data_IF_990166603060
#
_entry.id   IF_990166603060
#
_cell.length_a   1.000
_cell.length_b   1.000
_cell.length_c   1.000
_cell.angle_alpha   90.00
_cell.angle_beta   90.00
_cell.angle_gamma   90.00
#
_symmetry.space_group_name_H-M   'P 1'
#
loop_
_entity.id
_entity.type
_entity.pdbx_description
1 polymer ?
#
# COMPACT_ATOMS: atom_id res chain seq x y z
N UNK A 1 -7.09 10.16 5.50
CA UNK A 1 -6.81 11.21 3.99
C UNK A 1 -8.02 12.36 4.90
N UNK A 2 -9.39 12.09 5.43
CA UNK A 2 -10.56 12.85 5.56
C UNK A 2 -9.90 14.01 6.87
N UNK A 3 -9.09 13.87 7.70
CA UNK A 3 -8.44 14.57 8.91
C UNK A 3 -7.15 15.52 7.98
N UNK A 4 -6.37 15.47 7.23
CA UNK A 4 -5.47 15.65 6.36
C UNK A 4 -6.21 16.43 4.93
N UNK A 5 -7.27 16.16 4.66
CA UNK A 5 -7.92 17.37 3.47
C UNK A 5 -8.70 18.66 4.41
N UNK A 6 -9.34 18.02 5.66
CA UNK A 6 -9.70 19.30 6.39
C UNK A 6 -8.51 20.64 6.95
N UNK A 7 -7.56 19.48 7.26
CA UNK A 7 -6.59 20.31 8.06
C UNK A 7 -5.79 21.21 6.33
N UNK A 8 -5.78 20.71 5.30
CA UNK A 8 -5.66 21.59 4.48
C UNK A 8 -6.78 22.72 3.91
N UNK A 9 -7.88 22.34 3.81
CA UNK A 9 -8.65 23.32 3.69
C UNK A 9 -8.55 24.21 4.74
N UNK A 10 -8.21 24.04 5.53
CA UNK A 10 -8.16 25.09 6.94
C UNK A 10 -6.77 26.09 6.59
N UNK A 11 -5.33 25.63 5.92
CA UNK A 11 -4.35 25.94 6.01
C UNK A 11 -4.46 26.93 4.98
N UNK A 12 -5.52 26.48 3.66
CA UNK A 12 -5.65 27.17 2.25
C UNK A 12 -6.71 27.98 2.63
N UNK A 13 -7.64 28.70 3.77
CA UNK A 13 -8.78 29.40 3.50
C UNK A 13 -9.73 28.33 2.99
N UNK A 14 -9.85 27.39 2.24
CA UNK A 14 -10.70 27.11 1.34
C UNK A 14 -11.84 27.08 2.04
N UNK A 15 -13.00 27.62 0.77
CA UNK A 15 -14.39 27.04 1.65
C UNK A 15 -15.46 26.70 0.03
N UNK A 16 -14.09 26.12 -0.76
CA UNK A 16 -14.86 25.29 -1.40
C UNK A 16 -14.71 23.67 -1.56
N UNK A 17 -15.83 23.29 -0.27
CA UNK A 17 -16.42 22.14 -0.47
C UNK A 17 -16.01 21.04 -1.14
N UNK A 18 -16.75 21.38 -2.59
CA UNK A 18 -16.75 20.10 -3.80
C UNK A 18 -15.81 20.17 -4.01
N UNK A 19 -14.66 20.90 -4.31
CA UNK A 19 -13.11 20.47 -4.70
C UNK A 19 -12.38 19.47 -3.89
N UNK A 20 -12.47 20.27 -2.21
CA UNK A 20 -11.82 19.51 -1.52
C UNK A 20 -12.38 18.05 -1.46
N UNK A 21 -13.35 17.64 -1.28
CA UNK A 21 -14.15 16.43 -1.53
C UNK A 21 -13.97 15.49 -3.16
N UNK A 22 -13.61 15.97 -4.16
CA UNK A 22 -13.02 15.24 -5.13
C UNK A 22 -11.55 15.14 -4.55
N UNK A 23 -10.78 15.90 -3.99
CA UNK A 23 -9.73 15.79 -3.89
C UNK A 23 -9.02 14.78 -2.83
N UNK A 24 -10.00 14.30 -1.42
CA UNK A 24 -10.40 13.86 -0.35
C UNK A 24 -10.06 12.35 -1.61
N UNK A 25 -11.66 11.91 -2.21
CA UNK A 25 -11.95 11.42 -2.89
C UNK A 25 -10.75 10.64 -4.07
N UNK A 26 -9.63 11.36 -5.12
CA UNK A 26 -9.12 11.48 -5.47
C UNK A 26 -7.48 10.73 -4.56
N UNK A 27 -7.59 11.51 -3.56
CA UNK A 27 -6.40 10.81 -2.78
C UNK A 27 -6.61 9.42 -2.23
N UNK A 28 -7.74 9.16 -1.68
CA UNK A 28 -8.03 7.65 -1.48
C UNK A 28 -7.80 6.53 -2.94
N UNK A 29 -8.21 6.91 -3.82
CA UNK A 29 -8.23 6.21 -5.04
C UNK A 29 -6.81 6.07 -5.15
N UNK A 30 -5.69 6.71 -5.01
CA UNK A 30 -4.28 6.78 -4.96
C UNK A 30 -3.55 5.63 -4.08
N UNK A 31 -4.64 5.40 -3.02
CA UNK A 31 -3.90 3.90 -2.43
C UNK A 31 -3.71 2.83 -2.89
N UNK A 32 -5.18 2.76 -4.01
CA UNK A 32 -5.38 1.26 -4.31
C UNK A 32 -4.19 1.32 -5.89
N UNK A 33 -3.59 2.58 -6.28
CA UNK A 33 -2.71 2.72 -7.19
C UNK A 33 -1.42 2.26 -6.46
N UNK A 34 -1.08 2.66 -5.39
CA UNK A 34 -0.05 2.41 -4.73
C UNK A 34 0.47 0.87 -4.31
N UNK A 35 -0.79 -0.03 -3.52
CA UNK A 35 -1.05 -0.76 -3.56
C UNK A 35 -0.26 -1.91 -4.78
N UNK A 36 -1.04 -1.61 -5.98
CA UNK A 36 -0.77 -1.87 -7.34
C UNK A 36 1.03 -1.86 -7.41
N UNK A 37 1.34 -1.03 -7.63
CA UNK A 37 3.21 -0.41 -7.76
C UNK A 37 3.69 -1.43 -6.90
N UNK A 38 3.32 -1.17 -5.82
CA UNK A 38 4.09 -2.08 -4.55
C UNK A 38 4.18 -3.62 -5.26
N UNK A 39 2.92 -4.12 -5.05
CA UNK A 39 2.57 -5.57 -5.65
C UNK A 39 3.17 -6.03 -6.83
N UNK A 40 2.87 -5.31 -7.72
CA UNK A 40 3.45 -5.23 -9.09
C UNK A 40 5.17 -5.65 -9.06
N UNK A 41 5.84 -4.65 -8.59
CA UNK A 41 7.27 -4.67 -8.13
C UNK A 41 7.40 -6.40 -8.21
N UNK A 42 7.07 -7.22 -7.26
CA UNK A 42 7.15 -8.24 -6.74
C UNK A 42 7.59 -9.43 -7.89
N UNK A 43 6.27 -9.07 -8.96
CA UNK A 43 5.88 -9.79 -10.09
C UNK A 43 6.94 -9.21 -11.11
N UNK A 44 7.38 -7.90 -11.15
CA UNK A 44 8.56 -7.59 -12.26
C UNK A 44 10.01 -8.03 -11.63
N UNK A 45 10.26 -7.89 -10.65
CA UNK A 45 11.31 -8.77 -10.08
C UNK A 45 11.59 -10.23 -10.60
N UNK A 46 10.39 -10.95 -10.30
CA UNK A 46 10.54 -12.18 -10.57
C UNK A 46 11.23 -12.35 -12.52
N UNK A 47 9.93 -11.38 -13.41
CA UNK A 47 10.00 -11.18 -14.61
C UNK A 47 11.81 -11.16 -15.10
N UNK A 48 12.15 -10.21 -14.62
CA UNK A 48 13.53 -9.63 -14.57
C UNK A 48 14.41 -10.93 -14.35
N UNK A 49 14.60 -11.25 -13.49
CA UNK A 49 15.25 -12.37 -13.10
C UNK A 49 15.69 -13.78 -13.43
N UNK A 50 14.07 -13.96 -13.94
CA UNK A 50 13.90 -14.87 -14.77
C UNK A 50 14.33 -14.77 -16.49
N UNK A 51 14.56 -13.45 -17.23
CA UNK A 51 15.04 -12.91 -18.13
C UNK A 51 16.54 -13.13 -17.90
N UNK A 52 17.07 -12.53 -16.81
CA UNK A 52 18.06 -12.39 -16.96
C UNK A 52 19.47 -13.82 -16.43
N UNK A 53 18.64 -14.88 -15.95
CA UNK A 53 19.40 -16.32 -15.54
C UNK A 53 18.95 -16.51 -17.77
N UNK A 54 18.02 -16.03 -18.34
CA UNK A 54 18.11 -16.94 -19.45
C UNK A 54 19.22 -16.27 -20.59
N UNK A 55 19.27 -14.83 -20.42
CA UNK A 55 20.59 -14.28 -21.39
C UNK A 55 22.02 -14.78 -20.45
N UNK A 56 21.94 -14.99 -19.00
CA UNK A 56 23.35 -15.54 -18.88
C UNK A 56 23.37 -16.91 -19.25
N UNK A 57 22.62 -17.67 -19.48
CA UNK A 57 22.63 -18.98 -20.12
C UNK A 57 23.23 -19.35 -21.40
N UNK A 58 22.49 -17.90 -22.47
CA UNK A 58 23.19 -18.03 -23.76
C UNK A 58 24.43 -17.45 -24.00
N UNK A 59 25.08 -16.62 -22.92
CA UNK A 59 26.62 -16.57 -23.24
C UNK A 59 27.24 -17.01 -23.78
N UNK A 60 28.79 -16.46 -24.80
CA UNK A 60 29.52 -17.49 -25.46
C UNK A 60 30.43 -18.34 -24.16
N UNK A 61 30.69 -17.49 -23.56
CA UNK A 61 31.53 -17.88 -21.95
C UNK A 61 30.52 -18.45 -21.08
N UNK A 62 29.43 -18.97 -21.06
CA UNK A 62 28.58 -18.96 -19.85
C UNK A 62 29.36 -20.42 -18.78
N UNK A 63 29.49 -20.13 -17.55
CA UNK A 63 29.77 -20.61 -16.55
C UNK A 63 29.34 -21.90 -16.87
N UNK A 64 29.62 -22.81 -15.81
CA UNK A 64 28.74 -23.93 -15.50
C UNK A 64 27.11 -24.10 -14.72
N UNK A 65 27.40 -22.64 -13.71
CA UNK A 65 26.31 -22.55 -12.86
C UNK A 65 25.21 -21.53 -13.91
N UNK A 66 25.93 -20.90 -15.02
CA UNK A 66 25.00 -19.79 -15.63
C UNK A 66 24.58 -20.47 -16.76
N UNK A 67 25.30 -22.03 -17.03
CA UNK A 67 24.31 -22.82 -18.06
C UNK A 67 23.16 -23.33 -17.39
N UNK A 68 23.61 -24.28 -16.07
CA UNK A 68 22.23 -24.70 -14.95
C UNK A 68 22.32 -23.29 -14.17
N UNK A 69 21.26 -22.97 -13.57
CA UNK A 69 21.35 -21.69 -12.72
C UNK A 69 20.11 -22.47 -12.04
N UNK A 70 20.26 -22.24 -10.54
CA UNK A 70 19.63 -22.42 -8.99
C UNK A 70 18.43 -21.29 -9.78
N UNK A 71 17.40 -22.27 -10.11
CA UNK A 71 16.14 -22.02 -10.42
C UNK A 71 14.57 -21.41 -9.37
N UNK A 72 15.45 -21.94 -7.90
CA UNK A 72 14.66 -21.97 -7.12
C UNK A 72 14.00 -20.49 -6.72
N UNK A 73 14.31 -19.36 -6.88
CA UNK A 73 13.22 -18.19 -7.06
C UNK A 73 12.24 -17.89 -8.03
N UNK A 74 12.88 -18.30 -9.16
CA UNK A 74 12.20 -17.78 -10.11
C UNK A 74 10.42 -18.47 -9.87
N UNK A 75 10.65 -19.84 -9.55
CA UNK A 75 9.68 -20.67 -9.50
C UNK A 75 9.12 -20.83 -7.97
N UNK A 76 9.30 -19.68 -7.33
CA UNK A 76 8.68 -19.81 -5.91
C UNK A 76 7.07 -19.66 -6.52
N UNK A 77 6.46 -20.49 -5.60
CA UNK A 77 4.93 -20.69 -5.92
C UNK A 77 3.97 -19.50 -6.05
N UNK A 78 4.21 -18.51 -4.80
CA UNK A 78 3.89 -17.17 -4.69
C UNK A 78 4.19 -16.31 -5.86
N UNK A 79 5.19 -16.18 -6.36
CA UNK A 79 5.55 -15.48 -7.60
C UNK A 79 5.14 -15.91 -8.73
N UNK A 80 4.67 -17.35 -9.02
CA UNK A 80 3.50 -17.90 -9.99
C UNK A 80 2.35 -17.12 -9.69
N UNK A 81 2.06 -17.51 -8.72
CA UNK A 81 0.06 -17.08 -8.07
C UNK A 81 -0.15 -15.39 -8.52
N UNK A 82 1.09 -14.82 -8.20
CA UNK A 82 0.46 -13.80 -8.60
C UNK A 82 0.71 -12.88 -9.97
N UNK A 83 1.76 -13.59 -10.82
CA UNK A 83 2.20 -13.67 -11.96
C UNK A 83 0.83 -14.28 -13.01
N UNK A 84 0.52 -15.72 -12.81
CA UNK A 84 -0.58 -15.96 -13.70
C UNK A 84 -2.18 -15.35 -13.15
N UNK A 85 -2.18 -14.42 -11.97
CA UNK A 85 -3.20 -13.75 -11.60
C UNK A 85 -4.09 -12.93 -12.22
N UNK A 86 -5.13 -13.24 -13.01
CA UNK A 86 -6.59 -12.70 -13.75
C UNK A 86 -6.63 -11.08 -13.11
N UNK A 87 -7.00 -11.35 -11.86
CA UNK A 87 -7.64 -10.23 -11.16
C UNK A 87 -6.63 -9.46 -10.94
N UNK A 88 -5.10 -9.55 -10.53
CA UNK A 88 -4.18 -8.69 -10.29
C UNK A 88 -3.74 -8.23 -12.30
N UNK A 89 -3.64 -8.60 -13.15
CA UNK A 89 -3.26 -8.16 -14.09
C UNK A 89 -4.97 -7.62 -14.73
N UNK A 90 -5.62 -7.41 -14.68
CA UNK A 90 -7.00 -6.31 -15.00
C UNK A 90 -6.89 -5.23 -14.47
N UNK A 91 -6.46 -5.36 -12.94
CA UNK A 91 -6.30 -4.07 -12.46
C UNK A 91 -4.77 -3.36 -12.08
N UNK A 92 -4.40 -3.88 -12.91
CA UNK A 92 -2.75 -3.23 -13.34
C UNK A 92 -2.95 -2.37 -14.80
N UNK A 93 -3.85 -3.31 -15.37
CA UNK A 93 -4.38 -2.75 -16.66
C UNK A 93 -5.33 -1.23 -16.18
N UNK A 94 -6.24 -1.61 -15.83
CA UNK A 94 -7.50 -1.10 -15.74
C UNK A 94 -6.93 0.76 -15.14
N UNK A 95 -6.15 0.33 -14.32
CA UNK A 95 -5.65 1.63 -13.32
C UNK A 95 -3.90 2.23 -14.12
N UNK A 96 -3.60 1.70 -15.35
CA UNK A 96 -2.34 2.22 -16.07
C UNK A 96 -1.29 1.71 -15.01
N UNK A 97 -1.12 0.79 -14.64
CA UNK A 97 -0.09 0.87 -13.57
C UNK A 97 1.57 0.11 -14.61
N UNK A 98 2.54 1.17 -15.14
CA UNK A 98 3.37 1.20 -15.58
C UNK A 98 4.53 1.98 -15.58
N UNK A 99 4.91 2.12 -13.92
CA UNK A 99 5.51 2.31 -13.02
C UNK A 99 7.05 1.89 -13.45
N UNK A 100 6.92 0.51 -13.33
CA UNK A 100 8.14 -0.42 -13.22
C UNK A 100 8.71 -0.50 -14.94
N UNK A 101 8.13 0.18 -16.26
CA UNK A 101 8.23 -0.28 -17.33
C UNK A 101 8.79 0.92 -17.53
N UNK A 102 8.97 2.23 -16.97
CA UNK A 102 9.58 3.37 -17.16
C UNK A 102 10.22 3.75 -16.42
N UNK A 103 10.51 3.15 -14.89
CA UNK A 103 11.87 2.95 -14.32
C UNK A 103 12.04 1.45 -13.50
N UNK A 104 12.80 0.75 -14.62
CA UNK A 104 13.33 -0.25 -14.25
C UNK A 104 14.55 -0.65 -13.58
N UNK A 105 15.26 0.55 -13.17
CA UNK A 105 16.37 0.77 -12.35
C UNK A 105 16.19 0.09 -11.53
N UNK A 106 15.01 0.80 -10.51
CA UNK A 106 14.48 0.56 -9.35
C UNK A 106 14.06 -0.76 -9.32
N UNK A 107 13.84 -1.61 -10.23
CA UNK A 107 13.09 -2.84 -9.61
C UNK A 107 15.10 -3.71 -9.96
N UNK A 108 15.79 -3.54 -10.93
CA UNK A 108 17.68 -3.74 -10.64
C UNK A 108 17.89 -3.68 -9.59
N UNK A 109 17.89 -2.45 -8.88
CA UNK A 109 18.31 -2.33 -7.58
C UNK A 109 17.79 -3.35 -5.90
N UNK A 110 16.38 -3.69 -6.61
CA UNK A 110 15.51 -4.45 -5.52
C UNK A 110 15.94 -5.89 -5.94
N UNK A 111 16.46 -6.60 -6.35
CA UNK A 111 17.10 -7.34 -6.90
C UNK A 111 18.41 -7.62 -6.75
N UNK A 112 19.50 -6.19 -7.01
CA UNK A 112 20.10 -6.48 -6.07
C UNK A 112 20.33 -6.76 -4.56
N UNK A 113 19.43 -5.89 -4.33
CA UNK A 113 19.32 -5.82 -2.70
C UNK A 113 18.47 -6.85 -2.17
N UNK A 114 18.10 -8.07 -2.63
CA UNK A 114 17.68 -9.21 -2.15
C UNK A 114 18.22 -10.18 -2.53
N UNK A 115 19.52 -10.21 -3.27
CA UNK A 115 20.29 -10.84 -3.83
C UNK A 115 21.62 -10.81 -2.73
N UNK A 116 21.95 -9.96 -2.23
CA UNK A 116 22.41 -9.50 -1.06
C UNK A 116 22.02 -9.93 0.32
N UNK A 117 20.45 -9.70 0.45
CA UNK A 117 20.29 -9.95 2.02
C UNK A 117 20.45 -11.62 2.25
N UNK A 118 20.16 -11.91 3.32
CA UNK A 118 20.63 -13.35 4.33
C UNK A 118 19.07 -13.89 3.91
N UNK A 119 18.18 -13.55 3.84
CA UNK A 119 17.02 -14.02 3.39
C UNK A 119 17.24 -15.01 2.17
N UNK A 120 17.52 -14.08 1.30
CA UNK A 120 17.52 -15.20 -0.02
C UNK A 120 18.71 -15.90 -0.14
N UNK A 121 19.91 -15.69 0.41
CA UNK A 121 21.16 -16.72 0.68
C UNK A 121 20.60 -18.09 1.22
N UNK A 122 19.86 -17.93 2.65
CA UNK A 122 19.46 -18.93 2.98
C UNK A 122 18.09 -19.76 2.49
N UNK A 123 17.52 -19.07 1.98
CA UNK A 123 16.12 -19.91 1.02
C UNK A 123 17.02 -20.24 -0.47
N UNK A 124 18.03 -19.79 -1.02
CA UNK A 124 18.63 -20.59 -2.04
C UNK A 124 19.43 -21.93 -1.77
N UNK A 125 20.00 -21.97 -0.68
CA UNK A 125 20.50 -22.94 -0.38
C UNK A 125 20.00 -23.89 0.56
N UNK A 126 19.02 -23.70 1.02
CA UNK A 126 17.66 -24.68 1.23
C UNK A 126 17.00 -26.02 0.38
N UNK A 127 17.51 -27.32 0.87
CA UNK A 127 16.75 -27.99 -0.23
C UNK A 127 15.26 -27.94 0.04
N UNK A 128 14.37 -27.58 0.63
CA UNK A 128 12.82 -27.80 1.09
C UNK A 128 12.32 -26.43 0.02
N UNK A 129 11.70 -27.27 -0.61
CA UNK A 129 10.78 -27.10 -1.61
C UNK A 129 8.96 -27.22 -1.54
N UNK A 130 8.59 -26.20 -0.25
CA UNK A 130 6.78 -26.17 0.45
C UNK A 130 6.68 -25.07 -0.17
N UNK A 131 5.02 -25.17 -0.16
CA UNK A 131 4.92 -24.06 -0.07
C UNK A 131 4.89 -22.91 1.24
N UNK A 132 5.11 -23.03 2.39
CA UNK A 132 5.13 -22.42 3.48
C UNK A 132 6.32 -21.54 3.27
N UNK A 133 7.05 -22.63 2.78
CA UNK A 133 9.09 -21.94 2.59
C UNK A 133 9.03 -20.50 1.38
N UNK A 134 8.21 -20.99 0.52
CA UNK A 134 8.25 -20.16 -0.76
C UNK A 134 7.38 -19.09 -0.06
N UNK A 135 6.07 -18.75 0.72
CA UNK A 135 5.36 -18.04 0.93
C UNK A 135 6.24 -17.25 2.19
N UNK A 136 6.70 -18.19 3.10
CA UNK A 136 7.35 -16.72 4.16
C UNK A 136 8.62 -16.46 3.40
N UNK A 137 9.65 -16.86 2.40
CA UNK A 137 10.38 -16.12 1.81
C UNK A 137 9.93 -15.21 1.15
N UNK A 138 8.72 -15.11 0.34
CA UNK A 138 8.25 -13.59 -0.14
C UNK A 138 7.85 -12.55 1.08
N UNK A 139 7.26 -13.85 2.10
CA UNK A 139 6.89 -12.18 2.96
C UNK A 139 7.86 -11.18 4.04
N UNK A 140 9.18 -12.19 4.04
CA UNK A 140 10.63 -11.94 4.56
C UNK A 140 11.10 -11.23 3.60
N UNK A 141 11.06 -11.07 2.45
CA UNK A 141 11.95 -10.29 1.06
C UNK A 141 11.03 -8.87 1.20
N UNK A 142 10.35 -8.82 1.19
CA UNK A 142 8.87 -7.55 1.29
C UNK A 142 9.07 -7.14 2.43
N UNK A 143 9.45 -7.84 3.70
CA UNK A 143 9.05 -6.50 4.67
C UNK A 143 10.47 -6.13 4.76
N UNK A 144 11.87 -7.06 4.47
CA UNK A 144 13.09 -6.71 5.33
C UNK A 144 13.65 -5.98 4.09
N UNK A 145 13.53 -6.14 2.45
CA UNK A 145 13.97 -5.69 1.38
C UNK A 145 13.46 -4.57 1.10
N UNK A 146 12.25 -4.86 0.30
CA UNK A 146 11.86 -4.42 -0.86
C UNK A 146 10.64 -3.18 0.22
N UNK A 147 9.88 -3.36 1.53
CA UNK A 147 9.41 -2.07 2.27
C UNK A 147 10.47 -1.53 3.36
N UNK A 148 11.14 -1.62 3.09
CA UNK A 148 12.22 -1.43 4.13
C UNK A 148 13.69 -0.39 3.38
N UNK A 149 12.90 -0.47 1.69
CA UNK A 149 14.63 -0.17 0.82
C UNK A 149 14.24 1.85 1.02
N UNK A 150 14.62 2.57 1.28
CA UNK A 150 14.82 3.74 1.43
C UNK A 150 14.85 4.88 0.26
N UNK A 151 15.46 3.88 -1.23
CA UNK A 151 15.48 4.66 -2.70
C UNK A 151 14.11 4.26 -2.96
N UNK A 152 13.40 3.26 -2.65
CA UNK A 152 12.44 2.76 -3.17
C UNK A 152 11.25 3.83 -2.50
N UNK A 153 11.34 4.25 -1.06
CA UNK A 153 10.52 4.95 -0.50
C UNK A 153 10.56 6.45 -1.17
N UNK A 154 11.98 6.78 -1.41
CA UNK A 154 12.06 8.09 -2.02
C UNK A 154 11.07 8.42 -3.25
N UNK A 155 11.42 7.06 -4.43
CA UNK A 155 10.57 7.41 -5.62
C UNK A 155 8.82 6.99 -5.67
N UNK A 156 8.68 6.75 -4.56
CA UNK A 156 6.89 6.98 -4.40
C UNK A 156 6.58 8.21 -3.45
N UNK A 157 7.87 8.85 -3.07
CA UNK A 157 7.46 10.48 -2.51
C UNK A 157 7.00 10.82 -3.26
N UNK A 158 7.81 11.29 -4.30
CA UNK A 158 8.20 11.97 -5.64
C UNK A 158 7.30 11.76 -6.30
N UNK A 159 7.17 10.49 -6.63
CA UNK A 159 5.72 10.32 -7.77
C UNK A 159 4.64 10.85 -7.24
N UNK A 160 3.79 10.54 -6.41
CA UNK A 160 2.62 11.27 -5.64
C UNK A 160 3.11 11.61 -4.42
N UNK A 161 2.88 12.84 -4.05
CA UNK A 161 2.81 13.30 -2.36
C UNK A 161 1.45 12.61 -1.70
N UNK A 162 0.79 12.33 -2.22
CA UNK A 162 -0.35 11.31 -1.83
C UNK A 162 -0.02 10.08 -0.85
N UNK A 163 0.97 9.21 -1.27
CA UNK A 163 1.43 8.10 -0.78
C UNK A 163 2.31 8.28 0.26
N UNK A 164 2.68 8.94 0.46
CA UNK A 164 3.54 9.23 1.40
C UNK A 164 3.34 8.95 2.82
N UNK A 165 1.73 9.13 3.24
CA UNK A 165 1.36 8.66 4.83
C UNK A 165 0.82 7.12 4.58
N UNK A 166 0.55 6.70 3.17
CA UNK A 166 -0.28 5.32 2.88
C UNK A 166 0.57 4.45 2.96
N UNK A 167 1.88 4.44 2.62
CA UNK A 167 2.75 3.58 2.46
C UNK A 167 2.81 2.43 3.47
N UNK A 168 3.05 2.37 4.84
CA UNK A 168 2.42 1.78 5.82
C UNK A 168 1.46 1.10 5.75
N UNK A 169 0.30 1.80 5.60
CA UNK A 169 -1.09 0.70 5.16
C UNK A 169 -1.05 -0.18 4.21
N UNK A 170 -0.52 0.20 3.10
CA UNK A 170 -0.57 -0.34 1.93
C UNK A 170 0.40 -1.51 2.09
N UNK A 171 1.67 -1.45 2.76
CA UNK A 171 2.53 -2.50 3.29
C UNK A 171 1.93 -3.73 4.68
N UNK A 172 1.05 -3.41 4.96
CA UNK A 172 0.92 -4.10 5.83
C UNK A 172 -0.83 -4.65 5.42
N UNK A 173 -1.10 -4.32 4.04
CA UNK A 173 -2.38 -5.40 3.87
C UNK A 173 -1.85 -5.78 2.89
N UNK A 174 -0.24 -5.73 2.08
CA UNK A 174 0.42 -6.41 1.00
C UNK A 174 0.51 -7.74 2.11
N UNK A 175 1.41 -7.78 2.68
CA UNK A 175 2.17 -8.82 3.87
C UNK A 175 0.93 -9.56 4.44
N UNK A 176 0.12 -8.66 4.75
CA UNK A 176 -1.63 -9.73 5.05
C UNK A 176 -2.09 -11.01 4.10
N UNK A 177 -2.04 -10.05 2.70
CA UNK A 177 -2.25 -10.65 1.93
C UNK A 177 -1.79 -12.03 1.25
N UNK A 178 -0.15 -11.89 1.25
CA UNK A 178 0.94 -12.73 1.34
C UNK A 178 0.72 -13.86 2.17
N UNK A 179 0.67 -13.42 3.35
CA UNK A 179 0.30 -14.74 4.24
C UNK A 179 -1.01 -15.35 4.26
N UNK A 180 -2.29 -14.40 3.63
CA UNK A 180 -3.52 -15.44 3.46
C UNK A 180 -3.31 -16.52 2.13
N UNK A 181 -2.52 -16.42 1.55
CA UNK A 181 -2.34 -17.01 0.16
C UNK A 181 -2.48 -18.55 0.61
N UNK A 182 -3.42 -19.55 -0.30
CA UNK A 182 -3.42 -21.00 0.45
C UNK A 182 -2.70 -21.78 -0.93
N UNK A 183 -2.06 -22.99 -0.55
CA UNK A 183 -1.69 -23.50 -1.68
C UNK A 183 -2.28 -24.20 -2.57
N UNK A 184 -3.94 -24.07 -2.31
CA UNK A 184 -4.74 -24.41 -3.35
C UNK A 184 -5.53 -23.32 -4.12
N UNK A 185 -4.69 -21.81 -4.26
CA UNK A 185 -5.14 -20.93 -4.54
C UNK A 185 -4.44 -20.68 -6.01
N UNK A 186 -5.46 -20.69 -6.95
CA UNK A 186 -4.86 -20.44 -8.31
C UNK A 186 -5.20 -19.45 -8.87
N UNK A 187 -5.68 -17.71 -8.20
CA UNK A 187 -5.96 -17.02 -8.46
C UNK A 187 -5.91 -15.79 -7.68
N UNK A 188 -4.79 -14.88 -7.58
CA UNK A 188 -4.84 -13.75 -6.22
C UNK A 188 -5.65 -12.87 -6.15
N UNK A 189 -6.22 -12.59 -5.40
CA UNK A 189 -7.23 -11.82 -5.06
C UNK A 189 -7.37 -10.14 -4.71
N UNK A 190 -7.24 -9.38 -5.55
CA UNK A 190 -6.44 -8.09 -5.57
C UNK A 190 -7.83 -7.06 -4.65
N UNK A 191 -7.06 -6.53 -3.54
CA UNK A 191 -7.46 -6.44 -2.05
C UNK A 191 -8.51 -4.56 -2.64
N UNK A 192 -9.98 -4.39 -2.59
CA UNK A 192 -10.99 -3.70 -2.79
C UNK A 192 -10.30 -2.49 -1.66
N UNK A 193 -10.60 -1.37 -2.47
CA UNK A 193 -10.67 0.34 -1.63
C UNK A 193 -11.81 0.18 -0.44
N UNK A 194 -12.78 -0.18 -0.99
CA UNK A 194 -14.01 -0.31 -0.48
C UNK A 194 -14.37 -1.38 -0.48
N UNK A 195 -14.86 -1.71 0.69
CA UNK A 195 -15.66 -3.02 1.09
C UNK A 195 -17.30 -3.59 0.17
N UNK A 196 -17.71 -2.06 0.03
CA UNK A 196 -19.11 -1.99 -0.74
C UNK A 196 -19.26 -0.34 -0.64
N UNK A 197 -20.22 0.02 -1.29
CA UNK A 197 -20.44 1.37 -1.18
C UNK A 197 -21.07 1.98 -0.15
N UNK A 198 -21.46 1.82 0.83
CA UNK A 198 -22.09 2.53 2.08
C UNK A 198 -20.42 2.69 2.74
N UNK A 199 -19.55 2.43 2.68
CA UNK A 199 -18.12 2.93 2.87
C UNK A 199 -17.63 3.95 1.92
N UNK A 200 -17.83 4.20 0.75
CA UNK A 200 -17.68 5.21 0.13
C UNK A 200 -18.39 6.51 0.76
N UNK A 201 -20.25 5.83 0.56
CA UNK A 201 -20.89 7.37 1.38
C UNK A 201 -20.50 7.70 2.36
N UNK A 202 -20.00 6.46 3.94
CA UNK A 202 -19.52 7.12 5.13
C UNK A 202 -18.64 8.46 4.79
N UNK A 203 -17.61 7.97 4.00
CA UNK A 203 -15.93 8.53 4.03
C UNK A 203 -16.76 10.54 3.24
N UNK A 204 -17.49 10.41 2.33
CA UNK A 204 -17.87 11.71 1.78
C UNK A 204 -18.69 12.28 2.80
N UNK A 205 -20.37 11.48 3.64
CA UNK A 205 -20.78 12.19 4.60
C UNK A 205 -20.24 12.51 5.94
N UNK A 206 -19.11 11.80 6.27
CA UNK A 206 -18.54 12.20 7.39
C UNK A 206 -16.94 13.58 7.03
N UNK A 207 -17.06 13.76 5.95
CA UNK A 207 -15.69 14.50 5.77
C UNK A 207 -17.06 15.93 5.44
N UNK A 208 -17.85 15.97 4.73
CA UNK A 208 -19.26 16.66 4.84
C UNK A 208 -19.30 17.26 5.79
N UNK A 209 -20.28 16.61 6.74
CA UNK A 209 -21.05 16.91 8.00
C UNK A 209 -20.04 17.47 8.97
N UNK A 210 -18.59 16.96 8.66
CA UNK A 210 -17.48 17.38 9.67
C UNK A 210 -17.49 18.98 9.27
N UNK A 211 -17.07 19.28 8.01
CA UNK A 211 -16.76 20.96 7.80
C UNK A 211 -17.93 21.68 7.85
N UNK A 212 -19.10 21.13 7.40
CA UNK A 212 -20.40 21.98 7.18
C UNK A 212 -21.02 22.06 9.03
N UNK A 213 -20.39 21.56 10.33
CA UNK A 213 -20.92 21.70 11.50
C UNK A 213 -19.65 22.23 12.54
N UNK A 214 -18.56 22.34 12.11
CA UNK A 214 -17.68 22.12 12.79
C UNK A 214 -17.55 23.65 14.23
N UNK A 215 -18.23 24.65 13.74
CA UNK A 215 -18.87 25.45 14.68
C UNK A 215 -19.69 24.68 15.89
N UNK A 216 -20.22 23.90 15.70
CA UNK A 216 -21.21 23.42 16.41
C UNK A 216 -20.96 22.27 17.32
N UNK A 217 -19.48 21.34 16.50
CA UNK A 217 -18.88 20.33 17.00
C UNK A 217 -17.80 20.59 18.25
N UNK A 218 -17.45 21.71 17.86
CA UNK A 218 -16.54 22.71 18.86
C UNK A 218 -17.13 23.03 19.98
N UNK A 219 -18.53 23.11 20.11
CA UNK A 219 -19.28 23.36 21.39
C UNK A 219 -19.02 22.13 22.27
N UNK A 220 -19.09 20.93 21.29
CA UNK A 220 -19.36 19.58 22.50
C UNK A 220 -17.92 19.58 23.23
N UNK A 221 -17.25 20.01 23.18
CA UNK A 221 -15.70 19.88 23.50
C UNK A 221 -15.03 20.99 24.68
N UNK A 222 -15.22 21.86 24.06
CA UNK A 222 -14.62 23.25 24.85
C UNK A 222 -15.19 23.58 26.37
N UNK A 223 -16.61 23.09 26.45
CA UNK A 223 -16.96 23.16 27.69
C UNK A 223 -16.52 21.67 28.54
N UNK A 224 -16.03 21.08 28.07
CA UNK A 224 -15.76 19.48 28.39
C UNK A 224 -14.19 19.18 29.11
N UNK A 225 -13.43 20.22 28.60
CA UNK A 225 -11.46 20.38 28.81
C UNK A 225 -11.60 20.89 29.54
N UNK A 226 -12.37 21.31 31.10
CA UNK A 226 -11.48 22.48 31.63
C UNK A 226 -9.72 23.04 32.25
N UNK A 227 -9.69 21.75 32.15
CA UNK A 227 -7.57 21.35 32.01
C UNK A 227 -7.10 21.47 31.07
N UNK A 228 -7.54 21.59 29.77
CA UNK A 228 -7.12 22.20 28.36
C UNK A 228 -7.36 23.49 27.57
N UNK A 229 -6.19 24.60 27.75
CA UNK A 229 -5.80 25.61 27.24
C UNK A 229 -6.54 25.47 25.92
N UNK A 230 -7.38 25.65 25.43
CA UNK A 230 -7.89 25.12 24.05
C UNK A 230 -6.60 26.18 22.94
N UNK A 231 -6.30 27.24 23.63
CA UNK A 231 -5.47 27.63 22.53
C UNK A 231 -3.98 26.84 22.61
N UNK A 232 -3.59 26.02 23.02
CA UNK A 232 -2.80 24.76 23.10
C UNK A 232 -3.17 23.28 22.43
N UNK A 233 -4.38 23.19 22.23
CA UNK A 233 -4.74 21.90 21.33
C UNK A 233 -4.07 22.18 19.84
N UNK A 234 -3.45 21.03 19.51
CA UNK A 234 -3.51 21.36 18.00
C UNK A 234 -4.37 21.46 17.34
N UNK A 235 -3.86 21.93 16.03
CA UNK A 235 -5.12 21.92 14.94
C UNK A 235 -5.71 21.03 14.42
N UNK A 236 -4.58 19.81 14.27
CA UNK A 236 -4.84 18.46 14.12
C UNK A 236 -5.72 17.86 14.92
N UNK A 237 -5.22 17.89 16.40
CA UNK A 237 -6.39 17.29 17.31
C UNK A 237 -7.46 17.78 17.50
N UNK A 238 -7.81 18.97 17.11
CA UNK A 238 -9.23 19.36 16.95
C UNK A 238 -9.80 18.54 16.05
N UNK A 239 -9.10 18.97 14.87
CA UNK A 239 -10.33 18.33 14.08
C UNK A 239 -10.52 16.92 13.76
N UNK A 240 -9.41 15.93 14.84
CA UNK A 240 -9.80 14.98 15.08
C UNK A 240 -10.84 14.71 16.41
N UNK A 241 -10.89 15.56 17.08
CA UNK A 241 -12.18 15.83 18.01
C UNK A 241 -13.64 15.44 17.08
N UNK A 242 -13.78 16.62 16.23
CA UNK A 242 -14.65 17.19 15.84
C UNK A 242 -15.04 15.94 14.39
N UNK A 243 -14.23 15.32 14.23
CA UNK A 243 -14.45 14.42 13.38
C UNK A 243 -15.41 13.08 14.08
N UNK A 244 -14.90 12.89 15.57
CA UNK A 244 -15.45 11.71 16.37
C UNK A 244 -16.89 12.14 17.04
N UNK A 245 -16.87 13.72 17.00
CA UNK A 245 -17.92 14.21 17.58
C UNK A 245 -18.81 14.00 16.49
N UNK A 246 -18.58 14.28 15.36
CA UNK A 246 -19.55 14.15 14.02
C UNK A 246 -20.15 12.90 13.86
N UNK A 247 -18.93 11.61 13.92
CA UNK A 247 -19.85 10.29 14.07
C UNK A 247 -20.44 9.90 14.87
N UNK A 248 -20.05 10.35 16.32
CA UNK A 248 -21.38 10.19 17.00
C UNK A 248 -22.79 10.31 17.02
N UNK A 249 -22.32 11.58 16.42
CA UNK A 249 -24.08 12.63 17.05
C UNK A 249 -24.53 12.33 15.94
N UNK A 250 -23.62 12.19 14.43
CA UNK A 250 -24.74 12.10 12.92
C UNK A 250 -24.57 11.04 12.47
N UNK A 251 -24.06 9.75 12.89
CA UNK A 251 -24.37 8.21 12.18
C UNK A 251 -24.57 7.83 13.44
N UNK A 252 -25.75 7.45 13.90
CA UNK A 252 -25.79 6.90 14.98
C UNK A 252 -26.42 5.31 14.73
N UNK A 253 -25.89 5.00 13.35
CA UNK A 253 -26.30 3.39 12.81
C UNK A 253 -24.74 2.93 13.64
N UNK A 254 -23.55 3.56 13.84
CA UNK A 254 -22.28 2.93 14.44
C UNK A 254 -22.37 2.97 15.67
N UNK A 255 -22.15 1.85 16.34
CA UNK A 255 -21.66 1.98 17.66
C UNK A 255 -21.07 2.56 18.10
N UNK A 256 -21.17 3.24 19.48
CA UNK A 256 -20.29 4.08 20.35
C UNK A 256 -18.91 3.32 20.79
N UNK A 257 -18.67 1.77 20.54
CA UNK A 257 -17.62 1.31 20.92
C UNK A 257 -16.72 0.79 19.41
N UNK A 258 -17.28 1.39 18.36
CA UNK A 258 -16.69 1.26 17.53
C UNK A 258 -15.88 2.35 16.65
N UNK A 259 -16.43 3.31 17.16
CA UNK A 259 -15.60 5.26 17.11
C UNK A 259 -14.90 4.87 18.47
#
# INVERSE_FOLDING_TARGET
KGMQSIYAMHQNNSDQLEKEEKFLLFSIENIQDLYLVMLSSLIEICKKEAAFLEIAKKKHLATAEEKNPNKKFIHNAIFKILTESNSLSIALENRKITNWTLNDDYILLLIAAIKASEVYKKYMINNKNTFAEDQQFVVDIFVDVIAANEKLYEYLEDNKLTWVDDIPVVNTEIVKQLKAIKPTEENFKVAKLYKDTEDKEFVINLFRKTVLNEPELAKEFIDKTPNWDTERIAEIDTIILKMAICEFLKFPSIPVKVT
#
